data_IF_305196945150
#
_entry.id   IF_305196945150
#
_cell.length_a   1.000
_cell.length_b   1.000
_cell.length_c   1.000
_cell.angle_alpha   90.00
_cell.angle_beta   90.00
_cell.angle_gamma   90.00
#
_symmetry.space_group_name_H-M   'P 1'
#
loop_
_entity.id
_entity.type
_entity.pdbx_description
1 polymer ?
#
# COMPACT_ATOMS: atom_id res chain seq x y z
N UNK A 1 -7.36 -0.05 23.02
CA UNK A 1 -8.82 -1.35 22.14
C UNK A 1 -10.07 -0.87 22.00
N UNK A 2 -10.96 -0.46 20.80
CA UNK A 2 -12.37 -0.17 20.90
C UNK A 2 -12.65 -1.31 19.72
N UNK A 3 -14.08 -2.15 20.28
CA UNK A 3 -14.68 -3.47 19.69
C UNK A 3 -16.18 -2.85 19.46
N UNK A 4 -16.87 -3.44 18.73
CA UNK A 4 -17.88 -3.19 18.75
C UNK A 4 -18.85 -3.26 17.13
N UNK A 5 -20.17 -3.28 17.30
CA UNK A 5 -20.95 -3.76 16.03
C UNK A 5 -21.16 -2.92 14.78
N UNK A 6 -20.86 -2.84 13.71
CA UNK A 6 -21.13 -2.00 12.43
C UNK A 6 -22.34 -1.11 13.35
N UNK A 7 -22.32 0.40 12.58
CA UNK A 7 -23.45 1.37 13.46
C UNK A 7 -23.10 1.81 14.96
N UNK A 8 -22.32 1.32 15.92
CA UNK A 8 -22.50 1.35 17.27
C UNK A 8 -21.18 2.74 17.49
N UNK A 9 -21.73 3.76 16.66
CA UNK A 9 -20.73 5.10 16.83
C UNK A 9 -19.03 4.95 16.88
N UNK A 10 -18.41 3.41 16.76
CA UNK A 10 -16.96 3.47 16.90
C UNK A 10 -16.29 5.05 16.23
N UNK A 11 -16.76 4.95 15.09
CA UNK A 11 -15.70 6.08 13.99
C UNK A 11 -16.35 7.45 15.19
N UNK A 12 -17.46 7.58 15.28
CA UNK A 12 -17.55 9.43 16.03
C UNK A 12 -16.69 9.17 17.52
N UNK A 13 -16.43 7.79 18.25
CA UNK A 13 -15.85 7.66 19.19
C UNK A 13 -14.14 8.24 18.69
N UNK A 14 -13.85 7.34 18.10
CA UNK A 14 -12.25 7.55 17.38
C UNK A 14 -11.76 8.90 16.73
N UNK A 15 -13.06 9.45 15.94
CA UNK A 15 -12.77 11.01 15.46
C UNK A 15 -12.73 11.77 16.69
N UNK A 16 -13.63 11.74 17.70
CA UNK A 16 -13.50 12.61 18.87
C UNK A 16 -12.21 12.48 19.58
N UNK A 17 -11.68 11.08 19.83
CA UNK A 17 -10.38 11.05 20.74
C UNK A 17 -9.27 11.45 20.19
N UNK A 18 -9.19 11.35 18.53
CA UNK A 18 -8.15 12.05 17.84
C UNK A 18 -8.41 13.81 17.85
N UNK A 19 -9.69 14.37 17.75
CA UNK A 19 -10.12 15.61 17.98
C UNK A 19 -9.19 16.29 19.66
N UNK A 20 -9.56 15.26 20.59
CA UNK A 20 -9.21 15.54 21.96
C UNK A 20 -8.00 15.58 22.17
N UNK A 21 -7.24 14.96 21.63
CA UNK A 21 -5.47 14.30 21.37
C UNK A 21 -4.90 16.10 21.09
N UNK A 22 -5.43 16.98 19.91
CA UNK A 22 -4.79 17.76 19.00
C UNK A 22 -4.88 19.04 19.78
N UNK A 23 -5.07 18.81 21.38
CA UNK A 23 -4.73 19.84 22.03
C UNK A 23 -3.71 19.81 22.81
N UNK A 24 -3.07 18.94 22.20
CA UNK A 24 -1.24 18.65 23.07
C UNK A 24 -0.29 19.30 22.01
N UNK A 25 0.54 20.01 22.39
CA UNK A 25 1.47 20.84 21.63
C UNK A 25 2.32 19.59 20.73
N UNK A 26 2.29 19.80 19.70
CA UNK A 26 2.83 18.79 18.59
C UNK A 26 2.07 17.43 18.04
N UNK A 27 1.16 17.78 19.05
CA UNK A 27 0.44 16.17 18.80
C UNK A 27 0.06 15.81 17.20
N UNK A 28 0.77 14.49 16.94
CA UNK A 28 0.22 14.16 15.46
C UNK A 28 -0.77 12.82 15.60
N UNK A 29 -1.78 12.91 14.05
CA UNK A 29 -2.50 11.61 14.50
C UNK A 29 -2.41 11.28 13.62
N UNK A 30 -2.44 9.97 12.92
CA UNK A 30 -2.10 9.28 11.59
C UNK A 30 -3.29 8.30 11.40
N UNK A 31 -4.37 8.44 10.24
CA UNK A 31 -5.20 6.97 10.38
C UNK A 31 -5.28 6.59 9.46
N UNK A 32 -5.84 5.36 9.50
CA UNK A 32 -6.18 4.63 8.22
C UNK A 32 -7.92 4.83 8.38
N UNK A 33 -8.60 5.71 7.25
CA UNK A 33 -9.75 6.25 7.38
C UNK A 33 -10.55 4.90 6.46
N UNK A 34 -10.94 4.06 6.51
CA UNK A 34 -11.99 2.93 6.09
C UNK A 34 -13.50 3.78 5.88
N UNK A 35 -13.69 4.27 4.61
CA UNK A 35 -15.32 4.74 4.33
C UNK A 35 -14.78 6.26 4.43
N UNK A 36 -13.80 7.09 5.11
CA UNK A 36 -13.77 8.36 4.80
C UNK A 36 -14.47 8.70 6.44
N UNK A 37 -14.57 8.49 6.95
CA UNK A 37 -14.95 9.13 8.19
C UNK A 37 -15.02 9.72 9.25
N UNK A 38 -13.48 10.00 9.08
CA UNK A 38 -12.58 10.58 9.80
C UNK A 38 -12.14 12.07 9.16
N UNK A 39 -12.26 11.84 7.99
CA UNK A 39 -11.85 12.95 6.90
C UNK A 39 -12.63 14.55 7.10
N UNK A 40 -14.01 14.47 8.02
CA UNK A 40 -14.20 16.01 8.10
C UNK A 40 -13.73 16.41 9.56
N UNK A 41 -13.21 15.92 10.24
CA UNK A 41 -12.34 16.30 11.68
C UNK A 41 -10.93 16.29 11.04
N UNK A 42 -10.35 15.94 10.23
CA UNK A 42 -8.64 15.71 9.66
C UNK A 42 -8.92 17.22 9.24
N UNK A 43 -9.80 17.28 8.02
CA UNK A 43 -10.12 18.91 7.73
C UNK A 43 -10.58 20.04 8.07
N UNK A 44 -10.75 19.77 9.27
CA UNK A 44 -10.95 20.77 10.41
C UNK A 44 -10.50 21.45 10.99
N UNK A 45 -9.20 20.23 11.71
CA UNK A 45 -7.90 20.47 11.40
C UNK A 45 -7.19 21.13 11.20
N UNK A 46 -7.02 21.24 10.26
CA UNK A 46 -5.77 21.48 9.05
C UNK A 46 -5.00 20.34 8.53
N UNK A 47 -5.45 18.89 8.66
CA UNK A 47 -4.52 17.88 8.61
C UNK A 47 -4.47 17.46 6.94
N UNK A 48 -3.78 16.71 6.46
CA UNK A 48 -3.78 16.08 5.43
C UNK A 48 -4.92 14.65 5.25
N UNK A 49 -5.71 14.80 4.25
CA UNK A 49 -6.48 14.06 3.64
C UNK A 49 -6.05 13.54 2.72
N UNK A 50 -5.49 11.89 1.92
CA UNK A 50 -5.44 11.70 1.47
C UNK A 50 -6.66 10.47 0.62
N UNK A 51 -7.00 10.49 -0.58
CA UNK A 51 -7.65 9.06 -1.00
C UNK A 51 -6.77 8.13 -1.58
N UNK A 52 -6.96 6.82 -0.82
CA UNK A 52 -6.49 6.05 -1.44
C UNK A 52 -6.65 5.07 -2.45
N UNK A 53 -5.98 5.25 -3.83
CA UNK A 53 -6.69 4.68 -5.13
C UNK A 53 -7.87 5.33 -5.66
N UNK A 54 -8.86 6.72 -4.91
CA UNK A 54 -9.57 6.72 -5.85
C UNK A 54 -11.03 6.52 -5.45
N UNK A 55 -11.22 5.75 -4.57
CA UNK A 55 -12.40 4.96 -4.44
C UNK A 55 -13.31 5.87 -3.91
N UNK A 56 -12.99 7.07 -2.89
CA UNK A 56 -13.99 7.77 -2.49
C UNK A 56 -14.12 9.27 -2.86
N UNK A 57 -13.87 9.71 -3.66
CA UNK A 57 -13.61 10.54 -4.63
C UNK A 57 -13.99 10.63 -6.10
N UNK A 58 -14.39 9.12 -6.62
CA UNK A 58 -14.94 8.71 -7.90
C UNK A 58 -13.43 9.16 -9.04
N UNK A 59 -12.24 9.69 -8.40
CA UNK A 59 -11.26 10.13 -9.21
C UNK A 59 -11.40 11.61 -9.40
N UNK A 60 -12.08 12.34 -9.24
CA UNK A 60 -12.30 13.75 -8.95
C UNK A 60 -11.30 14.66 -8.45
N UNK A 61 -10.39 14.18 -7.60
CA UNK A 61 -9.43 14.50 -6.68
C UNK A 61 -8.24 14.10 -6.77
N UNK A 62 -7.11 14.50 -6.71
CA UNK A 62 -5.82 13.93 -6.67
C UNK A 62 -5.71 12.24 -5.74
N UNK A 63 -5.27 11.41 -6.14
CA UNK A 63 -5.74 10.22 -5.36
C UNK A 63 -4.05 9.79 -5.61
N UNK A 64 -4.00 8.92 -3.88
CA UNK A 64 -2.42 8.81 -3.74
C UNK A 64 -2.11 7.44 -4.19
N UNK A 65 -1.38 6.78 -4.93
CA UNK A 65 -0.66 5.76 -4.82
C UNK A 65 0.72 5.51 -3.86
N UNK A 66 1.02 4.24 -4.01
CA UNK A 66 1.90 3.76 -3.25
C UNK A 66 3.20 3.10 -4.09
N UNK A 67 4.33 3.63 -3.96
CA UNK A 67 5.43 2.66 -5.15
C UNK A 67 6.39 2.06 -3.79
N UNK A 68 6.00 0.86 -3.44
CA UNK A 68 6.78 0.22 -1.94
C UNK A 68 7.88 -0.30 -2.96
N UNK A 69 8.30 0.25 -3.99
CA UNK A 69 9.22 -0.43 -4.73
C UNK A 69 10.48 0.60 -5.16
N UNK A 70 10.32 2.08 -4.43
CA UNK A 70 10.96 3.44 -5.37
C UNK A 70 12.55 3.31 -4.57
N UNK A 71 12.46 2.39 -3.54
CA UNK A 71 13.97 2.78 -2.69
C UNK A 71 14.42 1.21 -2.14
N UNK A 72 14.46 0.34 -3.50
CA UNK A 72 14.82 -1.23 -3.45
C UNK A 72 16.49 -0.96 -3.89
N UNK A 73 16.87 -0.10 -4.41
CA UNK A 73 18.57 0.19 -4.78
C UNK A 73 19.34 0.61 -3.32
N UNK A 74 18.40 0.25 -2.17
CA UNK A 74 18.76 -0.13 -0.55
C UNK A 74 18.20 -1.53 0.05
N UNK A 75 19.52 -2.19 0.37
CA UNK A 75 19.62 -3.55 0.28
C UNK A 75 18.74 -4.00 1.36
N UNK A 76 18.20 -3.23 2.69
CA UNK A 76 17.46 -3.40 3.64
C UNK A 76 15.99 -3.34 2.85
N UNK A 77 15.95 -2.11 2.32
CA UNK A 77 14.27 -1.74 1.74
C UNK A 77 13.96 -3.11 0.55
N UNK A 78 14.99 -3.54 -0.50
CA UNK A 78 14.99 -4.74 -1.09
C UNK A 78 14.80 -5.74 -0.20
N UNK A 79 14.73 -6.04 0.67
CA UNK A 79 14.68 -7.06 1.54
C UNK A 79 13.17 -7.53 2.14
N UNK A 80 13.08 -5.93 2.64
CA UNK A 80 11.29 -6.18 3.47
C UNK A 80 10.68 -6.15 1.88
N UNK A 81 10.78 -5.29 1.08
CA UNK A 81 10.08 -5.38 -1.04
C UNK A 81 10.16 -7.09 -1.00
N UNK A 82 11.10 -7.83 -0.92
CA UNK A 82 11.10 -9.32 -1.41
C UNK A 82 10.35 -9.84 -0.58
N UNK A 83 9.97 -9.91 0.83
CA UNK A 83 9.21 -10.56 1.99
C UNK A 83 7.91 -9.80 2.03
N UNK A 84 7.69 -8.94 1.35
CA UNK A 84 6.53 -8.34 0.82
C UNK A 84 5.34 -8.65 -0.33
N UNK A 85 6.29 -9.12 -1.76
CA UNK A 85 6.28 -10.23 -2.65
C UNK A 85 5.79 -11.29 -2.29
N UNK A 86 6.57 -12.37 -1.87
CA UNK A 86 6.82 -12.98 -1.25
C UNK A 86 4.82 -13.59 -0.06
N UNK A 87 4.80 -12.43 0.79
CA UNK A 87 3.39 -12.31 1.04
C UNK A 87 2.38 -12.09 0.41
N UNK A 88 2.14 -11.39 -0.48
CA UNK A 88 1.45 -11.60 -2.05
C UNK A 88 1.15 -12.61 -2.65
N UNK A 89 2.26 -13.13 -2.95
CA UNK A 89 2.26 -15.06 -3.60
C UNK A 89 1.72 -15.80 -2.89
N UNK A 90 2.03 -15.91 -1.17
CA UNK A 90 1.25 -16.75 -0.75
C UNK A 90 0.53 -16.73 -0.62
N UNK A 91 -0.35 -15.82 -0.40
CA UNK A 91 -1.71 -15.54 0.04
C UNK A 91 -2.68 -15.54 -1.50
N UNK A 92 -1.77 -15.39 -3.04
CA UNK A 92 -2.67 -15.83 -3.98
C UNK A 92 -2.35 -17.42 -3.92
N UNK A 93 -2.11 -18.35 -3.29
CA UNK A 93 -1.83 -20.17 -3.11
C UNK A 93 -0.56 -20.34 -3.87
N UNK A 94 0.61 -19.35 -4.20
CA UNK A 94 1.78 -19.65 -4.47
C UNK A 94 2.45 -20.48 -3.66
N UNK A 95 3.02 -21.89 -3.85
CA UNK A 95 4.24 -22.22 -2.93
C UNK A 95 5.66 -21.63 -2.87
N UNK A 96 5.73 -20.79 -1.69
CA UNK A 96 7.22 -20.46 -2.06
C UNK A 96 8.13 -21.40 -1.85
N UNK A 97 8.84 -22.12 -2.68
CA UNK A 97 10.20 -22.62 -2.61
C UNK A 97 11.45 -21.69 -2.27
N UNK A 98 12.45 -22.13 -2.02
CA UNK A 98 14.12 -21.50 -2.23
C UNK A 98 13.90 -20.98 -3.72
N UNK A 99 13.58 -21.57 -5.09
CA UNK A 99 13.89 -21.29 -6.10
C UNK A 99 12.87 -19.92 -6.62
N UNK A 100 12.16 -19.88 -5.85
CA UNK A 100 10.86 -18.91 -6.34
C UNK A 100 11.34 -17.31 -5.31
N UNK A 101 11.86 -17.64 -3.92
CA UNK A 101 12.71 -16.12 -3.72
C UNK A 101 14.06 -15.85 -4.16
N UNK A 102 14.75 -16.90 -5.20
CA UNK A 102 15.83 -16.79 -5.47
C UNK A 102 15.54 -15.55 -6.31
N UNK A 103 14.46 -16.32 -7.57
CA UNK A 103 13.72 -15.16 -8.50
C UNK A 103 13.10 -14.29 -8.49
N UNK A 104 12.37 -14.27 -7.31
CA UNK A 104 11.75 -12.57 -6.67
C UNK A 104 13.18 -11.84 -6.39
N UNK A 105 14.10 -12.51 -5.84
CA UNK A 105 15.87 -11.56 -5.60
C UNK A 105 16.14 -11.30 -6.64
N UNK A 106 16.14 -11.75 -7.63
CA UNK A 106 16.99 -11.31 -8.75
C UNK A 106 16.70 -10.62 -9.45
N UNK A 107 14.80 -10.65 -9.59
CA UNK A 107 13.89 -9.99 -10.58
C UNK A 107 14.00 -8.33 -9.82
N UNK A 108 13.99 -8.38 -8.06
CA UNK A 108 13.93 -7.15 -7.72
C UNK A 108 15.33 -6.71 -7.40
N UNK A 109 16.57 -7.11 -7.66
CA UNK A 109 17.63 -6.60 -7.68
C UNK A 109 17.95 -6.24 -9.18
N UNK A 110 17.87 -6.55 -10.47
CA UNK A 110 17.68 -6.30 -11.74
C UNK A 110 16.95 -4.81 -12.27
N UNK A 111 15.55 -5.13 -11.01
CA UNK A 111 14.60 -3.95 -10.97
C UNK A 111 15.01 -2.45 -10.33
N UNK A 112 16.38 -2.70 -9.22
CA UNK A 112 16.75 -1.69 -8.69
C UNK A 112 17.68 -0.82 -9.54
N UNK A 113 18.22 -1.11 -11.00
CA UNK A 113 18.79 -0.78 -11.89
C UNK A 113 18.36 0.33 -12.61
N UNK A 114 16.91 0.25 -12.58
CA UNK A 114 15.96 0.98 -13.34
C UNK A 114 15.25 2.14 -12.81
N UNK A 115 15.09 3.08 -13.71
CA UNK A 115 14.70 4.56 -12.88
C UNK A 115 13.66 4.27 -11.97
N UNK A 116 13.22 5.54 -11.29
CA UNK A 116 12.76 5.24 -9.97
C UNK A 116 11.38 4.89 -10.96
N UNK A 117 10.76 5.67 -11.39
CA UNK A 117 9.81 5.51 -12.38
C UNK A 117 8.90 3.99 -12.80
N UNK A 118 10.04 3.41 -12.91
CA UNK A 118 9.57 2.62 -13.24
C UNK A 118 9.97 0.77 -12.85
N UNK A 119 10.42 1.32 -11.22
CA UNK A 119 10.43 0.75 -10.08
C UNK A 119 8.99 -0.09 -9.32
N UNK A 120 8.24 -0.69 -10.37
CA UNK A 120 6.76 -0.96 -9.81
C UNK A 120 6.37 -2.47 -9.71
N UNK A 121 5.64 -2.88 -9.63
CA UNK A 121 4.85 -4.68 -9.73
C UNK A 121 5.33 -4.83 -11.33
N UNK A 122 4.82 -3.68 -11.97
CA UNK A 122 4.27 -4.22 -13.59
C UNK A 122 6.07 -4.07 -14.02
N UNK A 123 6.98 -3.66 -13.41
CA UNK A 123 8.36 -3.62 -13.66
C UNK A 123 9.14 -4.95 -13.00
N UNK A 124 9.04 -5.13 -12.34
CA UNK A 124 8.90 -6.29 -11.54
C UNK A 124 8.54 -7.87 -12.20
N UNK A 125 7.09 -7.04 -12.74
CA UNK A 125 6.58 -8.73 -13.74
C UNK A 125 7.31 -9.02 -14.97
N UNK A 126 7.55 -7.86 -15.14
CA UNK A 126 8.19 -7.64 -16.70
C UNK A 126 9.46 -8.59 -16.66
N UNK A 127 10.11 -8.44 -15.55
CA UNK A 127 11.50 -8.89 -15.11
C UNK A 127 11.54 -10.86 -14.76
N UNK A 128 10.87 -10.74 -13.93
CA UNK A 128 10.43 -12.18 -13.50
C UNK A 128 10.44 -13.00 -15.06
N UNK A 129 10.99 -14.79 -14.65
CA UNK A 129 11.20 -15.17 -15.85
C UNK A 129 10.22 -16.38 -15.15
N UNK A 130 9.32 -16.64 -14.27
CA UNK A 130 8.22 -17.76 -13.83
C UNK A 130 7.17 -17.23 -13.92
N UNK A 131 6.16 -18.09 -15.05
CA UNK A 131 4.82 -17.44 -15.35
C UNK A 131 4.13 -17.27 -14.53
N UNK A 132 3.89 -18.23 -13.76
CA UNK A 132 2.79 -18.42 -12.22
C UNK A 132 3.35 -17.05 -11.72
N UNK A 133 4.45 -17.12 -11.10
CA UNK A 133 4.87 -15.72 -10.39
C UNK A 133 3.88 -14.58 -10.88
N UNK A 134 4.29 -14.36 -12.52
CA UNK A 134 3.71 -13.10 -12.95
C UNK A 134 1.87 -13.09 -12.91
N UNK A 135 1.47 -14.53 -13.08
CA UNK A 135 0.17 -14.25 -13.28
C UNK A 135 -0.72 -14.08 -11.95
N UNK A 136 0.14 -14.27 -10.86
CA UNK A 136 -0.38 -14.06 -9.47
C UNK A 136 0.07 -12.60 -9.11
N UNK A 137 0.77 -11.82 -9.82
CA UNK A 137 0.79 -10.25 -9.67
C UNK A 137 0.14 -8.92 -10.48
N UNK A 138 -0.98 -10.53 -11.45
CA UNK A 138 -1.15 -9.74 -12.66
C UNK A 138 -2.06 -8.27 -12.26
N UNK A 139 -3.01 -8.98 -11.10
CA UNK A 139 -4.38 -7.70 -10.26
C UNK A 139 -3.47 -6.25 -9.59
N UNK A 140 -2.22 -6.59 -9.79
CA UNK A 140 -1.23 -5.55 -8.77
C UNK A 140 -0.87 -4.89 -9.94
N UNK A 141 -0.64 -5.33 -11.36
CA UNK A 141 0.11 -4.56 -12.44
C UNK A 141 -0.53 -3.50 -13.41
N UNK A 142 -0.22 -2.38 -13.73
CA UNK A 142 -0.93 -1.70 -15.08
C UNK A 142 -2.04 -2.43 -15.55
N UNK A 143 -3.35 -1.90 -15.46
CA UNK A 143 -4.31 -2.29 -15.73
C UNK A 143 -5.21 -3.74 -14.87
N UNK A 144 -4.76 -4.06 -14.10
CA UNK A 144 -5.17 -4.90 -12.86
C UNK A 144 -5.69 -4.09 -11.91
N UNK A 145 -6.95 -4.81 -11.29
CA UNK A 145 -7.70 -4.31 -10.44
C UNK A 145 -7.15 -3.71 -9.30
N UNK A 146 -6.15 -4.06 -8.93
CA UNK A 146 -5.47 -2.93 -8.06
C UNK A 146 -4.56 -2.10 -8.33
N UNK A 147 -4.15 -1.98 -9.87
CA UNK A 147 -2.88 -1.61 -10.18
C UNK A 147 -2.94 -0.05 -10.37
N UNK A 148 -4.14 0.61 -9.88
CA UNK A 148 -3.98 2.45 -9.49
C UNK A 148 -3.57 2.63 -7.76
N UNK A 149 -3.83 1.42 -7.16
CA UNK A 149 -2.79 1.18 -6.24
C UNK A 149 -1.27 1.60 -6.02
N UNK A 150 -0.75 1.45 -6.77
CA UNK A 150 0.67 0.25 -6.63
C UNK A 150 1.40 0.72 -8.05
#
# INVERSE_FOLDING_TARGET
LVVGPTGASKSVLLALMALQFRRYARAQVFAFDFGGSIRAATLAMAGDWHDFGGELTEGTKPSVSLQPLARIHETYERAWAADWVVAILAREGIAITPDAKEHIWAALTSLASAPVEERTITGLSVLLQVNDLKQALRSYCIGGAYGRLL
#
